data_IF_202424665655
#
_entry.id   IF_202424665655
#
_cell.length_a   1.000
_cell.length_b   1.000
_cell.length_c   1.000
_cell.angle_alpha   90.00
_cell.angle_beta   90.00
_cell.angle_gamma   90.00
#
_symmetry.space_group_name_H-M   'P 1'
#
loop_
_entity.id
_entity.type
_entity.pdbx_description
1 polymer ?
#
# COMPACT_ATOMS: atom_id res chain seq x y z
N UNK A 1 73.58 24.56 -17.88
CA UNK A 1 73.09 23.59 -16.85
C UNK A 1 71.26 23.57 -16.75
N UNK A 2 70.34 22.78 -17.06
CA UNK A 2 68.91 23.01 -16.87
C UNK A 2 68.62 21.59 -16.20
N UNK A 3 67.66 22.19 -14.94
CA UNK A 3 67.84 21.24 -13.51
C UNK A 3 66.16 20.53 -14.51
N UNK A 4 66.12 19.56 -15.47
CA UNK A 4 64.64 18.84 -15.75
C UNK A 4 64.30 18.75 -14.36
N UNK A 5 62.68 19.00 -14.01
CA UNK A 5 61.95 18.94 -12.83
C UNK A 5 61.32 17.30 -13.45
N UNK A 6 61.16 16.59 -12.80
CA UNK A 6 60.24 15.71 -13.28
C UNK A 6 58.76 15.63 -11.96
N UNK A 7 57.75 15.80 -12.92
CA UNK A 7 56.74 15.93 -12.07
C UNK A 7 56.66 14.51 -12.34
N UNK A 8 55.94 13.79 -11.05
CA UNK A 8 54.94 12.34 -10.85
C UNK A 8 53.65 13.00 -10.80
N UNK A 9 52.91 12.43 -11.28
CA UNK A 9 51.80 12.77 -11.22
C UNK A 9 51.29 11.27 -10.66
N UNK A 10 51.10 11.06 -9.28
CA UNK A 10 49.89 9.78 -8.65
C UNK A 10 48.30 10.17 -9.11
N UNK A 11 48.18 8.86 -10.31
CA UNK A 11 47.04 8.48 -10.91
C UNK A 11 46.23 7.87 -9.38
N UNK A 12 45.47 8.16 -8.31
CA UNK A 12 44.96 7.64 -7.43
C UNK A 12 43.62 6.95 -8.17
N UNK A 13 43.90 5.80 -8.56
CA UNK A 13 42.46 5.21 -9.26
C UNK A 13 41.57 4.57 -7.95
N UNK A 14 40.46 5.76 -7.66
CA UNK A 14 39.53 5.71 -7.03
C UNK A 14 38.46 4.05 -7.60
N UNK A 15 38.96 2.97 -7.18
CA UNK A 15 38.29 1.71 -7.07
C UNK A 15 36.59 2.13 -6.47
N UNK A 16 35.79 1.55 -7.21
CA UNK A 16 34.54 2.03 -7.10
C UNK A 16 34.16 1.04 -6.46
N UNK A 17 33.97 0.87 -4.54
CA UNK A 17 33.84 0.32 -3.57
C UNK A 17 32.42 -0.15 -3.85
N UNK A 18 32.67 -1.39 -4.20
CA UNK A 18 31.17 -2.60 -4.39
C UNK A 18 29.91 -2.64 -3.20
N UNK A 19 29.27 -2.06 -3.15
CA UNK A 19 28.15 -1.85 -1.82
C UNK A 19 28.17 -3.27 -2.24
N UNK A 20 28.08 -4.08 -0.92
CA UNK A 20 27.62 -5.37 -1.61
C UNK A 20 26.05 -5.67 -0.52
N UNK A 21 25.12 -5.99 -1.10
CA UNK A 21 23.58 -6.11 -0.69
C UNK A 21 23.65 -6.70 0.33
N UNK A 22 23.34 -6.21 1.33
CA UNK A 22 23.18 -7.08 2.38
C UNK A 22 22.26 -7.93 2.48
N UNK A 23 22.11 -9.55 2.40
CA UNK A 23 21.16 -10.62 2.58
C UNK A 23 21.20 -10.63 4.09
N UNK A 24 19.65 -10.58 4.22
CA UNK A 24 19.13 -11.14 5.40
C UNK A 24 19.04 -12.59 5.45
N UNK A 25 19.49 -13.30 6.12
CA UNK A 25 19.48 -15.00 6.47
C UNK A 25 18.42 -15.39 7.31
N UNK A 26 17.88 -14.15 8.71
CA UNK A 26 16.57 -14.98 9.40
C UNK A 26 15.91 -13.44 9.55
N UNK A 27 14.85 -13.59 10.13
CA UNK A 27 13.82 -12.48 10.63
C UNK A 27 14.11 -12.64 11.92
N UNK A 28 14.80 -10.88 12.89
CA UNK A 28 15.19 -10.92 14.15
C UNK A 28 13.98 -10.32 14.41
N UNK A 29 13.17 -11.06 15.63
CA UNK A 29 11.70 -9.94 16.04
C UNK A 29 12.78 -8.68 17.32
N UNK A 30 12.45 -7.58 16.47
CA UNK A 30 12.01 -6.40 17.23
C UNK A 30 13.50 -5.60 17.22
N UNK A 31 14.19 -6.26 15.81
CA UNK A 31 14.73 -5.23 14.96
C UNK A 31 14.49 -4.16 13.99
N UNK A 32 15.04 -3.49 13.52
CA UNK A 32 14.65 -2.37 11.93
C UNK A 32 15.16 -3.53 10.83
N UNK A 33 13.47 -3.95 10.23
CA UNK A 33 14.41 -4.31 9.20
C UNK A 33 15.10 -3.64 7.96
N UNK A 34 15.86 -3.85 7.34
CA UNK A 34 16.33 -3.21 5.98
C UNK A 34 16.19 -3.90 5.16
N UNK A 35 16.37 -3.05 3.81
CA UNK A 35 16.38 -3.20 2.41
C UNK A 35 17.45 -3.93 2.28
N UNK A 36 17.91 -4.44 0.95
CA UNK A 36 18.85 -5.66 0.30
C UNK A 36 20.05 -4.07 -0.12
N UNK A 37 19.27 -2.76 0.10
CA UNK A 37 20.47 -1.29 0.22
C UNK A 37 20.93 -1.00 1.83
N UNK A 38 20.41 -1.94 2.83
CA UNK A 38 20.62 -1.34 4.21
C UNK A 38 20.06 -0.32 4.73
N UNK A 39 18.87 0.31 4.30
CA UNK A 39 18.15 1.48 4.29
C UNK A 39 16.83 0.50 5.34
N UNK A 40 16.65 1.26 6.58
CA UNK A 40 15.21 0.70 7.12
C UNK A 40 14.39 0.76 6.30
N UNK A 41 13.15 -0.37 6.34
CA UNK A 41 12.06 -0.26 5.11
C UNK A 41 11.02 0.29 5.95
N UNK A 42 10.30 0.83 5.14
CA UNK A 42 9.43 2.30 5.32
C UNK A 42 8.03 2.00 4.39
N UNK A 43 7.60 1.04 5.04
CA UNK A 43 6.19 0.45 4.14
C UNK A 43 4.86 0.46 5.36
N UNK A 44 4.64 1.57 6.43
CA UNK A 44 3.41 1.34 6.96
C UNK A 44 2.20 0.80 6.73
N UNK A 45 1.14 0.36 7.08
CA UNK A 45 0.43 -0.26 7.03
C UNK A 45 0.00 -0.54 5.85
N UNK A 46 0.45 -1.17 4.97
CA UNK A 46 1.27 -1.72 3.85
C UNK A 46 0.45 -3.51 3.22
N UNK A 47 0.36 -3.70 2.21
CA UNK A 47 -0.04 -4.98 1.78
C UNK A 47 0.67 -5.85 0.72
N UNK A 48 0.92 -6.73 1.03
CA UNK A 48 1.68 -7.65 -0.13
C UNK A 48 0.64 -7.95 -1.35
N UNK A 49 1.56 -8.29 -2.41
CA UNK A 49 0.90 -8.94 -3.35
C UNK A 49 1.88 -9.77 -4.06
N UNK A 50 1.37 -10.82 -4.15
CA UNK A 50 2.04 -12.01 -5.14
C UNK A 50 2.09 -11.79 -6.15
N UNK A 51 3.07 -11.88 -7.16
CA UNK A 51 2.58 -11.51 -8.70
C UNK A 51 4.25 -12.44 -9.19
N UNK A 52 3.59 -13.12 -10.48
CA UNK A 52 4.62 -14.04 -11.59
C UNK A 52 5.79 -14.23 -10.69
N UNK A 53 5.81 -15.12 -9.84
CA UNK A 53 7.22 -15.56 -8.45
C UNK A 53 7.86 -14.32 -7.39
N UNK A 54 7.14 -13.21 -7.94
CA UNK A 54 7.70 -11.92 -6.87
C UNK A 54 6.83 -11.32 -5.88
N UNK A 55 7.28 -11.17 -4.67
CA UNK A 55 6.24 -10.74 -3.97
C UNK A 55 6.43 -9.18 -3.96
N UNK A 56 5.11 -8.44 -3.70
CA UNK A 56 5.40 -7.01 -3.91
C UNK A 56 4.84 -6.26 -2.28
N UNK A 57 5.69 -5.42 -1.72
CA UNK A 57 4.65 -5.05 -0.55
C UNK A 57 4.81 -3.38 -0.92
N UNK A 58 3.78 -2.67 -0.64
CA UNK A 58 3.13 -1.28 -0.93
C UNK A 58 3.14 -0.64 0.24
N UNK A 59 3.27 0.27 0.60
CA UNK A 59 3.04 0.89 2.11
C UNK A 59 3.47 2.24 2.18
N UNK A 60 2.78 3.16 3.01
CA UNK A 60 3.48 4.34 3.11
C UNK A 60 4.82 4.84 3.46
N UNK A 61 4.56 5.72 2.64
CA UNK A 61 6.33 6.00 2.95
C UNK A 61 6.50 7.34 3.84
N UNK A 62 6.27 7.10 4.98
CA UNK A 62 6.57 8.59 6.23
C UNK A 62 8.46 8.56 6.22
N UNK A 63 8.32 9.67 5.37
CA UNK A 63 9.73 10.89 5.48
C UNK A 63 9.17 12.22 5.52
N UNK A 64 8.25 12.34 5.74
CA UNK A 64 7.65 13.92 5.84
C UNK A 64 8.30 14.31 6.92
N UNK A 65 7.46 15.67 7.94
CA UNK A 65 7.35 16.13 8.30
C UNK A 65 6.94 15.76 9.73
N UNK A 66 6.66 15.16 11.01
CA UNK A 66 6.18 14.73 11.62
C UNK A 66 5.81 15.94 12.63
N UNK A 67 4.37 16.11 12.95
CA UNK A 67 3.47 16.85 13.62
C UNK A 67 3.12 16.24 14.58
N UNK A 68 2.16 17.36 15.85
CA UNK A 68 0.85 17.15 16.33
C UNK A 68 -0.13 17.65 16.17
N UNK A 69 -1.21 17.29 15.37
CA UNK A 69 -2.33 18.36 14.67
C UNK A 69 -2.74 18.95 15.89
N UNK A 70 -3.21 20.22 15.95
CA UNK A 70 -4.33 21.10 16.32
C UNK A 70 -5.64 20.76 16.85
N UNK A 71 -6.06 19.64 16.33
CA UNK A 71 -7.41 19.71 16.61
C UNK A 71 -6.98 18.24 17.40
N UNK A 72 -6.06 17.32 17.91
CA UNK A 72 -5.79 16.17 18.30
C UNK A 72 -6.09 16.55 20.03
N UNK A 73 -6.66 16.00 20.48
CA UNK A 73 -7.45 15.70 22.21
C UNK A 73 -6.62 14.70 22.62
N UNK A 74 -5.18 14.00 22.08
CA UNK A 74 -4.51 12.90 22.57
C UNK A 74 -3.15 12.78 21.94
N UNK A 75 -2.45 12.76 22.43
CA UNK A 75 -0.80 12.53 21.39
C UNK A 75 -0.96 11.50 20.24
N UNK A 76 -1.92 12.13 19.12
CA UNK A 76 -1.41 11.55 18.09
C UNK A 76 -0.61 12.16 16.84
N UNK A 77 0.81 11.82 17.17
CA UNK A 77 1.65 12.26 16.25
C UNK A 77 1.53 11.66 14.61
N UNK A 78 1.42 12.83 13.70
CA UNK A 78 1.28 12.43 12.32
C UNK A 78 2.41 12.73 11.76
N UNK A 79 3.40 12.08 11.13
CA UNK A 79 3.97 12.24 9.96
C UNK A 79 3.71 12.05 8.67
N UNK A 80 3.90 13.16 7.75
CA UNK A 80 3.53 13.26 6.17
C UNK A 80 4.05 12.27 5.39
N UNK A 81 3.47 11.58 4.40
CA UNK A 81 3.25 10.45 3.78
C UNK A 81 4.10 11.36 2.52
N UNK A 82 5.26 10.61 2.03
CA UNK A 82 5.40 10.91 0.74
C UNK A 82 5.42 10.37 -0.66
N UNK A 83 4.72 9.50 -0.35
CA UNK A 83 4.18 8.86 -1.41
C UNK A 83 3.92 7.24 -0.55
N UNK A 84 3.57 6.49 -1.68
CA UNK A 84 3.20 4.94 -1.67
C UNK A 84 4.76 4.15 -2.45
N UNK A 85 5.29 3.78 -1.47
CA UNK A 85 6.94 2.90 -1.86
C UNK A 85 6.34 1.80 -1.80
N UNK A 86 7.20 1.26 -3.03
CA UNK A 86 6.81 -0.39 -3.16
C UNK A 86 8.41 -0.62 -3.30
N UNK A 87 8.22 -2.00 -2.76
CA UNK A 87 9.46 -3.01 -2.19
C UNK A 87 9.44 -4.42 -3.26
N UNK A 88 10.41 -5.38 -3.57
CA UNK A 88 10.36 -6.45 -4.00
C UNK A 88 10.58 -7.41 -3.39
N UNK A 89 10.68 -8.70 -3.54
CA UNK A 89 10.90 -9.83 -2.68
C UNK A 89 10.85 -11.46 -3.57
N UNK A 90 11.90 -12.26 -3.36
CA UNK A 90 11.82 -13.57 -3.87
C UNK A 90 11.53 -14.77 -2.68
N UNK A 91 11.93 -13.95 -1.77
CA UNK A 91 11.78 -15.05 -0.01
C UNK A 91 11.21 -14.42 0.65
N UNK A 92 10.50 -13.57 0.87
CA UNK A 92 10.11 -12.52 1.65
C UNK A 92 10.95 -11.95 2.96
N UNK A 93 11.94 -12.40 3.03
CA UNK A 93 13.33 -11.92 3.76
C UNK A 93 13.90 -10.48 3.03
N UNK A 94 14.37 -10.97 1.85
CA UNK A 94 14.87 -10.01 1.18
C UNK A 94 13.86 -9.04 0.06
N UNK A 95 14.31 -7.50 0.95
CA UNK A 95 13.41 -6.81 0.64
C UNK A 95 14.24 -5.53 -0.34
N UNK A 96 13.81 -5.55 -1.56
CA UNK A 96 14.34 -4.44 -3.00
C UNK A 96 13.14 -3.11 -2.72
N UNK A 97 14.05 -1.86 -1.97
CA UNK A 97 13.44 -0.97 -2.78
C UNK A 97 13.20 -0.72 -4.30
N UNK A 98 11.82 -0.51 -4.93
CA UNK A 98 11.69 -0.85 -6.29
C UNK A 98 11.43 1.14 -6.26
N UNK A 99 11.01 1.87 -5.27
CA UNK A 99 10.67 3.37 -5.55
C UNK A 99 9.32 3.59 -4.60
N UNK A 100 9.01 5.02 -5.04
CA UNK A 100 8.04 5.52 -4.62
C UNK A 100 7.19 5.52 -6.12
N UNK A 101 6.36 4.48 -5.47
CA UNK A 101 5.28 4.32 -6.93
C UNK A 101 3.96 5.00 -7.50
N UNK A 102 3.34 5.86 -6.04
CA UNK A 102 2.42 6.64 -6.03
C UNK A 102 3.13 7.95 -5.44
N UNK A 103 3.71 9.22 -5.70
CA UNK A 103 3.89 9.90 -5.13
C UNK A 103 3.24 11.16 -4.83
N UNK A 104 3.28 11.89 -3.45
CA UNK A 104 2.69 13.07 -2.82
C UNK A 104 2.25 14.43 -4.21
N UNK A 105 1.31 15.10 -4.22
CA UNK A 105 1.10 15.92 -5.13
C UNK A 105 1.48 16.98 -4.10
N UNK A 106 3.31 18.04 -4.06
CA UNK A 106 3.11 18.51 -3.15
C UNK A 106 2.39 20.48 -3.58
N UNK A 107 2.43 20.21 -4.88
CA UNK A 107 2.16 21.84 -5.13
C UNK A 107 0.42 22.03 -5.23
N UNK A 108 -0.28 21.00 -5.18
CA UNK A 108 -2.16 21.83 -5.01
C UNK A 108 -2.42 21.00 -3.52
N UNK A 109 -2.64 21.62 -2.56
CA UNK A 109 -2.76 21.47 -0.99
C UNK A 109 -4.07 20.76 -1.05
N UNK A 110 -4.91 20.88 -1.92
CA UNK A 110 -6.06 20.89 -2.00
C UNK A 110 -6.25 18.71 -2.66
N UNK A 111 -5.08 18.54 -3.11
CA UNK A 111 -5.34 17.52 -3.85
C UNK A 111 -5.27 16.37 -2.45
N UNK A 112 -5.96 14.90 -2.87
CA UNK A 112 -5.84 14.04 -2.10
C UNK A 112 -4.08 13.89 -1.32
N UNK A 113 -3.47 13.30 -2.42
CA UNK A 113 -1.98 12.99 -2.34
C UNK A 113 -1.06 14.27 -1.73
N UNK A 114 -1.83 15.22 -1.33
CA UNK A 114 -0.77 16.37 -0.73
C UNK A 114 -0.44 15.85 0.68
N UNK A 115 0.78 16.25 0.93
CA UNK A 115 1.56 15.45 2.64
C UNK A 115 0.91 15.82 3.68
N UNK A 116 0.00 17.20 3.36
CA UNK A 116 -0.61 17.61 4.51
C UNK A 116 -2.16 16.90 4.95
N UNK A 117 -2.67 15.84 3.83
CA UNK A 117 -3.41 15.04 4.01
C UNK A 117 -2.90 13.76 4.42
N UNK A 118 -4.26 12.53 4.69
CA UNK A 118 -4.10 11.54 5.10
C UNK A 118 -4.10 10.36 3.99
N UNK A 119 -3.42 9.91 3.58
CA UNK A 119 -3.25 8.51 2.53
C UNK A 119 -2.55 7.11 3.40
N UNK A 120 -3.70 5.86 3.35
CA UNK A 120 -3.26 5.10 4.75
C UNK A 120 -3.62 4.00 3.84
N UNK A 121 -3.25 2.83 4.45
CA UNK A 121 -3.46 1.53 4.09
C UNK A 121 -3.52 1.16 2.74
N UNK A 122 -2.76 1.65 1.56
CA UNK A 122 -2.15 1.04 0.37
C UNK A 122 -2.67 -0.18 0.17
N UNK A 123 -3.22 -1.43 -0.89
CA UNK A 123 -3.56 -2.42 -0.86
C UNK A 123 -3.19 -2.22 -2.62
N UNK A 124 -2.28 -3.50 -3.33
CA UNK A 124 -2.71 -3.36 -4.67
C UNK A 124 -2.93 -5.43 -4.92
N UNK A 125 -3.97 -5.33 -6.13
CA UNK A 125 -4.31 -6.51 -6.57
C UNK A 125 -4.41 -6.01 -8.18
N UNK A 126 -3.86 -7.40 -8.70
CA UNK A 126 -4.32 -7.52 -10.08
C UNK A 126 -5.08 -8.34 -11.03
N UNK A 127 -5.92 -7.27 -12.04
CA UNK A 127 -7.07 -7.57 -12.34
C UNK A 127 -6.46 -8.36 -13.62
N UNK A 128 -6.36 -9.49 -13.42
CA UNK A 128 -6.28 -10.63 -15.10
C UNK A 128 -6.80 -9.94 -16.45
N UNK A 129 -8.47 -9.49 -16.19
CA UNK A 129 -9.15 -9.29 -17.51
C UNK A 129 -8.75 -8.17 -18.03
N UNK A 130 -8.04 -7.03 -17.16
CA UNK A 130 -7.92 -6.06 -17.51
C UNK A 130 -6.18 -5.90 -18.12
N UNK A 131 -5.27 -6.41 -17.12
CA UNK A 131 -3.86 -6.34 -17.12
C UNK A 131 -3.15 -5.34 -16.19
N UNK A 132 -3.98 -4.77 -15.41
CA UNK A 132 -3.83 -3.68 -14.61
C UNK A 132 -3.35 -3.83 -13.16
N UNK A 133 -3.01 -3.34 -13.01
CA UNK A 133 -2.37 -3.43 -11.25
C UNK A 133 -3.63 -2.50 -10.44
N UNK A 134 -4.30 -2.70 -9.30
CA UNK A 134 -5.13 -1.74 -9.20
C UNK A 134 -4.89 -1.64 -7.60
N UNK A 135 -4.21 -0.31 -6.88
CA UNK A 135 -4.02 0.39 -5.86
C UNK A 135 -5.91 0.89 -4.97
N UNK A 136 -6.13 0.30 -3.85
CA UNK A 136 -6.85 0.63 -3.23
C UNK A 136 -6.09 1.32 -1.90
N UNK A 137 -6.51 3.02 -1.59
CA UNK A 137 -6.12 3.11 0.02
C UNK A 137 -7.15 4.21 0.65
N UNK A 138 -7.51 3.68 1.79
CA UNK A 138 -7.85 5.25 2.79
C UNK A 138 -7.38 6.39 2.64
N UNK A 139 -7.91 7.59 2.37
CA UNK A 139 -8.02 8.69 1.89
C UNK A 139 -8.51 9.70 2.62
N UNK A 140 -8.14 10.57 3.91
CA UNK A 140 -8.40 11.53 4.71
C UNK A 140 -8.28 13.19 4.49
N UNK A 141 -9.05 13.48 4.69
CA UNK A 141 -8.83 15.34 4.89
C UNK A 141 -7.60 15.44 6.40
N UNK A 142 -6.91 16.43 6.75
CA UNK A 142 -5.95 16.11 7.92
C UNK A 142 -6.59 16.00 9.20
N UNK A 143 -8.25 15.69 9.46
CA UNK A 143 -8.82 16.20 10.86
C UNK A 143 -9.92 15.08 10.54
N UNK A 144 -9.76 14.10 9.69
CA UNK A 144 -10.49 12.98 9.30
C UNK A 144 -11.69 12.77 8.90
N UNK A 145 -12.12 14.11 8.74
CA UNK A 145 -13.61 13.62 8.23
C UNK A 145 -14.00 13.53 7.01
N UNK A 146 -13.22 13.37 6.23
CA UNK A 146 -13.20 12.96 4.69
C UNK A 146 -13.85 11.51 4.30
N UNK A 147 -12.74 10.71 5.03
CA UNK A 147 -13.64 9.04 5.37
C UNK A 147 -13.49 8.43 3.93
N UNK A 148 -12.64 8.91 2.44
CA UNK A 148 -13.03 8.01 1.31
C UNK A 148 -11.89 6.79 0.56
N UNK A 149 -12.21 6.10 0.04
CA UNK A 149 -11.50 5.26 -0.27
C UNK A 149 -10.52 5.49 -1.74
N UNK A 150 -9.52 5.59 -1.90
CA UNK A 150 -8.83 6.51 -3.17
C UNK A 150 -8.58 4.97 -4.27
N UNK A 151 -8.66 5.13 -5.48
CA UNK A 151 -8.13 4.64 -6.08
C UNK A 151 -6.75 4.63 -7.47
N UNK A 152 -5.71 4.01 -7.56
CA UNK A 152 -5.00 4.48 -8.42
C UNK A 152 -4.92 2.91 -9.32
N UNK A 153 -4.28 3.12 -10.43
CA UNK A 153 -3.58 2.21 -11.62
C UNK A 153 -2.35 1.71 -11.75
N UNK A 154 -1.77 0.83 -12.87
CA UNK A 154 -0.33 0.77 -13.14
C UNK A 154 -0.77 -0.12 -14.35
N UNK A 155 0.31 -0.35 -14.75
CA UNK A 155 0.31 -1.25 -16.19
C UNK A 155 1.96 -1.90 -15.36
N UNK A 156 2.49 -1.75 -14.48
CA UNK A 156 3.03 -2.35 -13.64
C UNK A 156 3.01 -2.65 -12.18
N UNK A 157 3.42 -3.56 -11.56
CA UNK A 157 4.03 -3.55 -9.86
C UNK A 157 4.37 -3.46 -9.60
N UNK A 158 5.77 -2.39 -10.24
CA UNK A 158 6.04 -1.27 -9.41
C UNK A 158 5.93 0.29 -10.08
N UNK A 159 4.50 0.07 -10.54
CA UNK A 159 4.53 1.32 -10.85
C UNK A 159 5.11 2.23 -12.34
N UNK A 160 4.92 3.77 -12.51
CA UNK A 160 4.27 4.11 -11.96
C UNK A 160 2.59 4.37 -11.75
N UNK A 161 2.17 4.21 -10.63
CA UNK A 161 0.49 4.10 -10.71
C UNK A 161 -0.51 5.53 -10.98
N UNK A 162 -0.99 5.96 -11.33
CA UNK A 162 -2.12 7.16 -11.58
C UNK A 162 -3.18 7.00 -10.71
N UNK A 163 -3.31 8.42 -9.85
CA UNK A 163 -3.99 8.55 -9.26
C UNK A 163 -5.67 8.56 -10.13
N UNK A 164 -6.92 8.18 -9.54
CA UNK A 164 -7.92 8.13 -10.37
C UNK A 164 -9.15 9.32 -9.34
N UNK A 165 -8.56 9.62 -8.14
CA UNK A 165 -9.53 10.09 -7.26
C UNK A 165 -10.36 9.38 -6.06
N UNK A 166 -11.06 9.88 -5.03
CA UNK A 166 -11.25 9.70 -3.71
C UNK A 166 -13.04 9.35 -3.82
N UNK A 167 -13.31 8.78 -3.35
CA UNK A 167 -15.26 8.51 -3.06
C UNK A 167 -15.49 7.86 -2.03
N UNK A 168 -16.37 8.01 -1.50
CA UNK A 168 -17.79 7.39 -0.67
C UNK A 168 -17.82 6.10 -1.40
N UNK A 169 -17.43 4.90 -1.24
CA UNK A 169 -17.74 3.65 -1.41
C UNK A 169 -19.02 3.18 -1.19
N UNK A 170 -20.40 3.10 -1.65
CA UNK A 170 -21.71 2.67 -1.55
C UNK A 170 -22.46 3.90 -0.16
N UNK A 171 -21.76 5.07 -1.20
CA UNK A 171 -22.27 6.47 -0.29
C UNK A 171 -22.06 6.66 1.29
N UNK A 172 -20.95 5.34 2.09
CA UNK A 172 -20.95 5.27 3.28
C UNK A 172 -18.93 5.95 3.23
N UNK A 173 -18.75 5.65 4.97
CA UNK A 173 -17.74 6.46 5.09
C UNK A 173 -16.32 5.01 4.92
N UNK A 174 -15.62 5.18 4.44
CA UNK A 174 -14.23 3.84 4.12
C UNK A 174 -12.87 4.33 4.41
N UNK A 175 -12.79 4.12 5.67
CA UNK A 175 -11.47 4.17 6.90
C UNK A 175 -10.68 3.01 6.45
N UNK A 176 -10.24 2.04 7.86
CA UNK A 176 -9.37 1.11 7.33
C UNK A 176 -9.81 0.01 6.44
N UNK A 177 -9.07 -0.06 5.90
CA UNK A 177 -9.66 -0.95 4.52
C UNK A 177 -8.31 -2.22 3.86
N UNK A 178 -8.72 -3.18 3.18
CA UNK A 178 -7.87 -3.76 2.34
C UNK A 178 -8.72 -4.53 1.10
N UNK A 179 -8.27 -4.81 0.22
CA UNK A 179 -8.91 -5.84 -1.09
C UNK A 179 -8.35 -7.13 -1.22
N UNK A 180 -9.32 -7.73 -1.81
CA UNK A 180 -9.23 -9.22 -1.62
C UNK A 180 -9.96 -9.77 -3.31
N UNK A 181 -8.78 -10.69 -3.69
CA UNK A 181 -9.45 -11.33 -4.97
C UNK A 181 -9.49 -12.83 -4.82
N UNK A 182 -10.88 -13.04 -5.23
CA UNK A 182 -11.48 -14.74 -5.17
C UNK A 182 -10.83 -15.46 -6.05
N UNK A 183 -11.20 -17.05 -6.04
CA UNK A 183 -10.33 -17.62 -7.01
C UNK A 183 -10.97 -17.50 -8.09
N UNK A 184 -12.26 -17.01 -8.14
CA UNK A 184 -13.03 -16.87 -9.52
C UNK A 184 -13.12 -15.43 -10.19
N UNK A 185 -12.44 -14.97 -9.70
CA UNK A 185 -11.87 -13.46 -10.05
C UNK A 185 -12.77 -12.18 -9.89
N UNK A 186 -13.34 -12.69 -8.92
CA UNK A 186 -13.74 -11.35 -8.12
C UNK A 186 -13.08 -10.94 -6.96
N UNK A 187 -13.64 -9.55 -7.03
CA UNK A 187 -12.42 -8.60 -5.81
C UNK A 187 -13.66 -8.09 -5.19
N UNK A 188 -13.01 -7.55 -3.97
CA UNK A 188 -14.23 -7.45 -2.78
C UNK A 188 -12.92 -6.59 -1.82
N UNK A 189 -13.98 -5.33 -1.54
CA UNK A 189 -13.34 -4.21 -0.13
C UNK A 189 -13.86 -4.48 1.13
N UNK A 190 -13.55 -4.55 2.00
CA UNK A 190 -13.61 -4.83 3.17
C UNK A 190 -13.00 -3.30 3.80
N UNK A 191 -13.61 -2.95 4.19
CA UNK A 191 -13.55 -1.51 4.86
C UNK A 191 -14.42 -0.76 6.24
N UNK A 192 -13.70 -0.48 6.89
CA UNK A 192 -13.97 0.11 8.49
C UNK A 192 -14.99 1.52 8.06
N UNK A 193 -16.48 1.62 7.96
CA UNK A 193 -17.43 2.45 8.26
C UNK A 193 -17.83 3.12 9.46
N UNK A 194 -18.87 3.70 9.67
CA UNK A 194 -20.13 4.42 10.27
C UNK A 194 -19.39 4.69 11.82
N UNK A 195 -17.97 5.53 11.49
CA UNK A 195 -17.01 5.63 12.45
C UNK A 195 -16.06 4.34 12.96
N UNK A 196 -16.01 3.73 12.24
CA UNK A 196 -15.45 2.14 12.53
C UNK A 196 -16.27 1.21 13.65
N UNK A 197 -17.49 1.61 13.32
CA UNK A 197 -18.51 0.76 13.86
C UNK A 197 -19.62 -0.74 13.56
N UNK A 198 -18.98 -0.59 11.99
CA UNK A 198 -19.13 -1.43 11.16
C UNK A 198 -18.32 -2.04 10.08
N UNK A 199 -17.81 -2.95 9.84
CA UNK A 199 -17.71 -3.48 8.90
C UNK A 199 -18.22 -4.16 7.46
N UNK A 200 -18.00 -2.62 6.48
CA UNK A 200 -18.74 -3.19 5.01
C UNK A 200 -17.44 -4.21 4.26
N UNK A 201 -18.33 -5.23 3.57
CA UNK A 201 -17.74 -5.97 2.09
C UNK A 201 -18.18 -5.74 0.75
N UNK A 202 -17.83 -4.62 -0.12
CA UNK A 202 -18.44 -4.88 -0.69
C UNK A 202 -17.79 -5.15 -2.18
N UNK A 203 -18.82 -6.19 -3.00
CA UNK A 203 -17.96 -6.57 -3.86
C UNK A 203 -17.59 -5.19 -5.64
N UNK A 204 -16.85 -4.94 -5.78
CA UNK A 204 -15.97 -4.47 -6.85
C UNK A 204 -16.70 -4.93 -8.14
N UNK A 205 -16.97 -3.58 -9.27
CA UNK A 205 -16.92 -3.87 -10.47
C UNK A 205 -16.00 -4.74 -11.06
N UNK A 206 -16.21 -5.73 -12.40
CA UNK A 206 -14.81 -6.46 -13.17
C UNK A 206 -13.75 -5.87 -13.55
N UNK A 207 -13.24 -4.54 -13.39
CA UNK A 207 -12.31 -3.97 -13.56
C UNK A 207 -11.24 -3.15 -12.31
N UNK A 208 -12.36 -3.86 -11.83
CA UNK A 208 -11.97 -3.24 -9.86
C UNK A 208 -11.81 -2.03 -9.41
N UNK A 209 -12.25 -1.01 -9.92
CA UNK A 209 -12.57 0.19 -9.82
C UNK A 209 -12.90 0.85 -8.88
N UNK A 210 -14.41 0.49 -9.14
CA UNK A 210 -15.67 0.83 -8.03
C UNK A 210 -16.40 -0.15 -7.38
N UNK A 211 -17.29 0.07 -6.51
CA UNK A 211 -18.26 -0.75 -5.77
C UNK A 211 -19.11 -1.14 -6.61
N UNK A 212 -19.85 -2.19 -6.97
CA UNK A 212 -20.54 -2.89 -7.88
C UNK A 212 -21.78 -2.41 -7.68
N UNK A 213 -21.93 -2.25 -6.54
CA UNK A 213 -23.29 -1.91 -5.90
C UNK A 213 -23.88 -2.62 -4.68
N UNK A 214 -23.17 -4.44 -5.07
CA UNK A 214 -23.92 -4.75 -4.28
C UNK A 214 -22.51 -5.14 -2.55
N UNK A 215 -22.99 -4.88 -1.31
CA UNK A 215 -22.38 -4.85 -0.45
C UNK A 215 -23.20 -5.64 1.27
N UNK A 216 -22.14 -5.95 2.07
CA UNK A 216 -22.78 -6.24 3.36
C UNK A 216 -22.14 -5.34 4.58
N UNK A 217 -23.04 -5.22 5.48
CA UNK A 217 -22.83 -4.73 7.00
C UNK A 217 -22.52 -5.54 7.83
N UNK A 218 -21.80 -6.27 8.58
CA UNK A 218 -21.20 -6.67 9.35
C UNK A 218 -20.77 -6.37 10.69
N UNK A 219 -20.44 -7.36 11.72
CA UNK A 219 -20.66 -6.73 13.31
C UNK A 219 -21.18 -5.25 13.49
N UNK A 220 -21.95 -4.90 13.46
CA UNK A 220 -22.75 -3.95 13.12
C UNK A 220 -22.64 -2.95 14.81
N UNK A 221 -22.52 -2.23 15.27
CA UNK A 221 -22.01 -1.46 16.36
C UNK A 221 -20.93 -2.11 17.47
N UNK A 222 -20.10 -3.19 16.98
CA UNK A 222 -18.93 -3.54 17.32
C UNK A 222 -17.56 -2.63 15.85
N UNK A 223 -17.11 -2.03 17.19
CA UNK A 223 -15.81 -1.60 16.59
C UNK A 223 -14.74 -2.59 15.71
N UNK A 224 -14.57 -1.90 14.57
CA UNK A 224 -13.95 -3.21 13.47
C UNK A 224 -12.41 -2.07 13.21
N UNK A 225 -10.91 -2.23 12.89
CA UNK A 225 -10.01 -1.49 12.38
C UNK A 225 -9.44 -2.56 11.70
N UNK A 226 -8.45 -1.76 10.90
CA UNK A 226 -7.49 -2.68 10.05
C UNK A 226 -7.81 -4.18 9.83
N UNK A 227 -9.09 -3.63 8.86
CA UNK A 227 -9.42 -5.10 8.33
C UNK A 227 -8.30 -6.02 7.24
N UNK A 228 -8.12 -7.22 7.69
CA UNK A 228 -6.84 -8.18 7.05
C UNK A 228 -7.74 -9.23 5.66
N UNK A 229 -7.95 -9.17 4.75
CA UNK A 229 -7.97 -10.53 4.01
C UNK A 229 -6.91 -11.55 3.90
N UNK A 230 -6.85 -12.85 3.76
CA UNK A 230 -5.86 -13.79 3.32
C UNK A 230 -6.03 -13.69 1.98
N UNK A 231 -4.69 -13.10 1.60
CA UNK A 231 -4.44 -13.56 -0.21
C UNK A 231 -4.75 -15.11 -0.25
N UNK A 232 -5.67 -15.37 -1.72
CA UNK A 232 -5.80 -16.56 -2.20
C UNK A 232 -4.54 -17.37 -2.21
N UNK A 233 -4.62 -18.09 -1.43
CA UNK A 233 -3.47 -19.09 -1.66
C UNK A 233 -3.26 -20.47 -2.96
N UNK A 234 -3.02 -19.20 -3.82
CA UNK A 234 -2.88 -19.97 -5.30
C UNK A 234 -1.30 -20.70 -4.87
N UNK A 235 -1.24 -21.75 -4.25
CA UNK A 235 0.06 -22.19 -3.18
C UNK A 235 0.33 -22.90 -2.76
N UNK A 236 -0.27 -24.22 -2.94
CA UNK A 236 0.21 -25.41 -2.43
C UNK A 236 -0.61 -25.30 -0.71
N UNK A 237 -1.72 -26.09 -0.15
CA UNK A 237 -2.16 -26.02 1.14
C UNK A 237 -3.47 -26.23 0.62
N UNK A 238 -3.95 -27.66 0.50
CA UNK A 238 -5.39 -27.93 1.11
C UNK A 238 -6.42 -27.49 2.67
N UNK A 239 -6.54 -26.43 2.41
CA UNK A 239 -7.47 -26.26 3.28
C UNK A 239 -8.96 -26.32 2.97
N UNK A 240 -10.01 -27.01 3.43
CA UNK A 240 -11.84 -27.26 2.82
C UNK A 240 -11.78 -25.80 3.02
N UNK A 241 -12.30 -25.59 1.76
CA UNK A 241 -13.35 -24.41 1.46
C UNK A 241 -14.49 -24.37 2.17
N UNK A 242 -14.48 -23.39 2.92
CA UNK A 242 -15.67 -22.68 3.51
C UNK A 242 -16.57 -21.60 3.16
N UNK A 243 -17.55 -22.16 1.71
CA UNK A 243 -18.13 -20.91 0.97
C UNK A 243 -18.38 -19.84 1.59
N UNK A 244 -18.13 -18.90 1.27
CA UNK A 244 -18.34 -17.75 1.46
C UNK A 244 -20.46 -17.47 1.27
N UNK A 245 -21.48 -17.55 2.40
CA UNK A 245 -22.52 -17.37 2.59
C UNK A 245 -22.76 -16.61 0.72
N UNK A 246 -23.57 -16.89 0.14
CA UNK A 246 -23.96 -16.02 -1.16
C UNK A 246 -24.38 -14.66 -0.44
N UNK A 247 -24.14 -13.24 -1.24
CA UNK A 247 -24.88 -12.54 -0.99
C UNK A 247 -26.53 -12.79 -1.03
N UNK A 248 -26.95 -12.40 0.03
CA UNK A 248 -28.77 -12.19 -0.20
C UNK A 248 -28.84 -11.71 -1.54
N UNK A 249 -29.72 -12.05 -2.05
CA UNK A 249 -30.66 -11.59 -2.93
C UNK A 249 -31.61 -10.78 -2.75
N UNK A 250 -31.39 -9.94 -3.45
CA UNK A 250 -31.95 -8.37 -3.56
C UNK A 250 -33.58 -8.36 -3.48
N UNK A 251 -34.40 -8.43 -2.37
CA UNK A 251 -36.07 -8.52 -2.39
C UNK A 251 -36.55 -7.41 -3.08
N UNK A 252 -35.82 -6.28 -3.87
CA UNK A 252 -36.52 -5.32 -4.91
C UNK A 252 -36.49 -6.33 -6.53
N UNK A 253 -36.03 -7.14 -6.79
CA UNK A 253 -36.23 -7.60 -8.06
C UNK A 253 -37.33 -8.43 -8.48
#
# INVERSE_FOLDING_TARGET
MAKLLLLFVICVGLLPVAVQAQENTEFIPGEVWKDTDGNPINAHGGGLLYHNGTYYWYGEYKKGKTVLPEWATWECYRTDVTGVGCYSSKDLLNWKFEGIVLPAVKNDPDHDLHPSKVLERPKVVYNKKTGKFVMWAHVESADYSKACAGVAVSDSPTGPFTYLGSFRPNNAMSRDQTVFVDDNGRAYQFYSSENNATLYISELTDDYLRPSGRFTRNFIGQSREAPGAPESANGHGTRPRRPYPPFPSDPHS
#
